data_IF_303829620086
#
_entry.id   IF_303829620086
#
_cell.length_a   1.000
_cell.length_b   1.000
_cell.length_c   1.000
_cell.angle_alpha   90.00
_cell.angle_beta   90.00
_cell.angle_gamma   90.00
#
_symmetry.space_group_name_H-M   'P 1'
#
loop_
_entity.id
_entity.type
_entity.pdbx_description
1 polymer ?
#
# COMPACT_ATOMS: atom_id res chain seq x y z
N UNK A 1 -1.93 -54.51 20.80
CA UNK A 1 -1.30 -56.17 21.73
C UNK A 1 0.16 -55.39 22.66
N UNK A 2 0.30 -55.77 24.12
CA UNK A 2 1.26 -55.90 24.62
C UNK A 2 2.13 -57.28 24.52
N UNK A 3 3.25 -57.50 24.32
CA UNK A 3 3.99 -58.68 23.72
C UNK A 3 4.10 -59.69 24.94
N UNK A 4 3.38 -59.68 26.22
CA UNK A 4 3.72 -60.02 27.20
C UNK A 4 2.05 -61.43 27.68
N UNK A 5 1.20 -60.44 27.86
CA UNK A 5 -0.22 -61.11 27.87
C UNK A 5 -0.77 -61.60 27.14
N UNK A 6 -0.79 -61.39 25.73
CA UNK A 6 -1.43 -61.93 24.43
C UNK A 6 -2.97 -61.01 24.46
N UNK A 7 -4.11 -60.68 25.77
CA UNK A 7 -5.14 -59.78 25.89
C UNK A 7 -5.13 -59.22 24.64
N UNK A 8 -6.41 -58.81 23.72
CA UNK A 8 -6.31 -57.44 23.06
C UNK A 8 -7.25 -56.16 23.68
N UNK A 9 -6.63 -55.39 24.23
CA UNK A 9 -7.17 -54.84 24.49
C UNK A 9 -8.24 -53.85 23.73
N UNK A 10 -9.64 -54.32 24.42
CA UNK A 10 -10.59 -53.21 23.82
C UNK A 10 -10.10 -52.47 23.31
N UNK A 11 -10.89 -51.97 22.17
CA UNK A 11 -10.90 -50.20 21.72
C UNK A 11 -11.13 -49.05 22.81
N UNK A 12 -9.52 -48.41 23.35
CA UNK A 12 -9.67 -47.26 24.29
C UNK A 12 -10.82 -46.23 23.74
N UNK A 13 -11.92 -46.14 23.91
CA UNK A 13 -12.94 -45.09 23.70
C UNK A 13 -11.98 -43.64 24.29
N UNK A 14 -11.45 -42.87 23.61
CA UNK A 14 -11.26 -41.51 23.90
C UNK A 14 -12.36 -40.70 23.95
N UNK A 15 -13.05 -40.48 25.14
CA UNK A 15 -14.15 -38.97 25.65
C UNK A 15 -13.11 -38.09 25.24
N UNK A 16 -13.84 -37.55 24.27
CA UNK A 16 -13.28 -36.01 24.01
C UNK A 16 -14.19 -34.99 24.71
N UNK A 17 -14.19 -34.63 25.82
CA UNK A 17 -14.78 -33.76 26.81
C UNK A 17 -14.63 -32.33 26.44
N UNK A 18 -15.60 -31.48 26.05
CA UNK A 18 -15.24 -30.52 25.32
C UNK A 18 -15.11 -29.87 26.87
N UNK A 19 -14.12 -29.29 27.13
CA UNK A 19 -14.50 -27.66 28.45
C UNK A 19 -15.55 -26.87 27.80
N UNK A 20 -16.44 -27.05 28.11
CA UNK A 20 -17.65 -26.12 28.17
C UNK A 20 -17.45 -24.20 28.68
N UNK A 21 -16.92 -24.63 29.82
CA UNK A 21 -16.37 -23.21 30.51
C UNK A 21 -14.98 -22.70 29.72
N UNK A 22 -14.53 -23.71 29.93
CA UNK A 22 -12.92 -22.90 28.84
C UNK A 22 -13.52 -22.19 27.26
N UNK A 23 -14.70 -23.01 26.84
CA UNK A 23 -15.14 -22.44 25.71
C UNK A 23 -16.04 -20.90 25.84
N UNK A 24 -17.05 -21.00 26.90
CA UNK A 24 -17.53 -19.88 26.93
C UNK A 24 -16.79 -18.95 27.66
N UNK A 25 -16.05 -19.22 28.53
CA UNK A 25 -14.75 -18.15 28.67
C UNK A 25 -14.08 -17.17 27.69
N UNK A 26 -13.57 -17.84 26.61
CA UNK A 26 -13.06 -17.57 25.20
C UNK A 26 -14.27 -17.27 24.69
N UNK A 27 -15.46 -17.29 24.49
CA UNK A 27 -16.37 -17.30 23.48
C UNK A 27 -16.76 -15.84 23.89
N UNK A 28 -17.03 -15.56 25.36
CA UNK A 28 -17.34 -14.17 26.41
C UNK A 28 -16.16 -13.23 25.50
N UNK A 29 -14.62 -13.52 25.55
CA UNK A 29 -14.59 -12.57 25.06
C UNK A 29 -13.45 -12.49 23.31
N UNK A 30 -14.48 -13.35 23.02
CA UNK A 30 -14.50 -13.56 21.17
C UNK A 30 -14.81 -12.40 20.64
N UNK A 31 -14.13 -11.50 20.37
CA UNK A 31 -15.12 -10.02 19.85
C UNK A 31 -14.19 -9.09 20.38
N UNK A 32 -13.37 -8.96 21.99
CA UNK A 32 -13.21 -7.72 22.32
C UNK A 32 -11.45 -7.71 21.64
N UNK A 33 -11.40 -7.08 20.75
CA UNK A 33 -9.76 -6.67 20.43
C UNK A 33 -9.31 -5.34 21.30
N UNK A 34 -8.01 -5.47 21.78
CA UNK A 34 -7.22 -5.12 22.63
C UNK A 34 -6.33 -4.18 21.70
N UNK A 35 -6.87 -2.92 21.25
CA UNK A 35 -6.02 -1.82 20.65
C UNK A 35 -5.03 -1.17 21.67
N UNK A 36 -3.36 -1.21 21.34
CA UNK A 36 -3.31 -0.68 21.99
C UNK A 36 -2.03 0.76 21.00
N UNK A 37 -2.90 1.82 21.71
CA UNK A 37 -2.39 3.13 20.71
C UNK A 37 -1.60 4.10 21.33
N UNK A 38 -0.34 4.91 20.73
CA UNK A 38 0.41 5.88 21.27
C UNK A 38 -0.68 7.31 20.47
N UNK A 39 -2.03 7.00 20.85
CA UNK A 39 -3.21 8.55 20.50
C UNK A 39 -3.24 8.62 21.38
N UNK A 40 -2.96 9.41 22.25
CA UNK A 40 -3.60 10.29 23.49
C UNK A 40 -4.86 11.60 23.30
N UNK A 41 -5.28 11.90 23.72
CA UNK A 41 -6.47 12.80 23.97
C UNK A 41 -5.43 14.53 24.22
N UNK A 42 -6.95 15.57 24.75
CA UNK A 42 -6.82 16.27 26.18
C UNK A 42 -7.36 15.57 27.06
N UNK A 43 -6.83 15.59 28.25
CA UNK A 43 -7.19 15.45 29.72
C UNK A 43 -8.50 16.46 30.06
N UNK A 44 -9.20 15.78 30.76
CA UNK A 44 -9.95 17.18 31.29
C UNK A 44 -9.23 18.06 32.37
N UNK A 45 -9.35 19.34 31.54
CA UNK A 45 -8.98 20.43 32.26
C UNK A 45 -7.26 21.14 31.46
N UNK A 46 -6.88 20.54 30.27
CA UNK A 46 -6.21 20.45 29.74
C UNK A 46 -6.77 21.54 29.14
N UNK A 47 -5.09 22.75 28.12
CA UNK A 47 -5.56 23.91 27.40
C UNK A 47 -5.68 23.12 26.18
N UNK A 48 -6.66 23.93 24.92
CA UNK A 48 -5.86 23.50 23.58
C UNK A 48 -4.32 23.73 23.17
N UNK A 49 -3.74 23.33 22.17
CA UNK A 49 -2.97 23.87 21.87
C UNK A 49 -2.95 24.87 20.18
N UNK A 50 -4.19 24.43 19.40
CA UNK A 50 -4.55 25.51 18.72
C UNK A 50 -3.90 24.53 17.16
N UNK A 51 -3.26 23.52 17.12
CA UNK A 51 -2.69 22.68 16.34
C UNK A 51 -4.14 21.61 16.08
N UNK A 52 -4.10 20.75 14.91
CA UNK A 52 -4.67 19.31 14.82
C UNK A 52 -4.37 18.45 15.55
N UNK A 53 -2.83 18.23 15.93
CA UNK A 53 -2.23 17.30 16.42
C UNK A 53 -0.67 17.34 16.93
N UNK A 54 -0.01 16.84 17.75
CA UNK A 54 1.27 17.16 17.90
C UNK A 54 2.22 15.47 17.98
N UNK A 55 3.45 15.67 17.94
CA UNK A 55 4.30 15.01 18.62
C UNK A 55 4.95 14.63 19.36
N UNK A 56 4.93 14.28 20.46
CA UNK A 56 6.23 14.52 21.94
C UNK A 56 7.08 13.63 22.13
N UNK A 57 7.76 14.16 22.88
CA UNK A 57 9.30 13.23 23.17
C UNK A 57 9.21 11.90 23.36
N UNK A 58 7.98 11.69 24.23
CA UNK A 58 7.87 9.83 24.30
C UNK A 58 7.34 9.53 23.40
N UNK A 59 7.24 9.40 21.98
CA UNK A 59 6.31 9.34 21.32
C UNK A 59 4.82 9.03 20.65
N UNK A 60 4.15 9.48 21.93
CA UNK A 60 3.11 9.84 21.54
C UNK A 60 2.40 10.92 20.68
N UNK A 61 0.96 10.16 19.89
CA UNK A 61 0.71 11.54 19.79
C UNK A 61 -0.67 12.20 19.89
N UNK A 62 -0.50 12.91 20.57
CA UNK A 62 -1.77 14.15 20.82
C UNK A 62 -2.52 14.61 19.68
N UNK A 63 -3.64 14.47 19.98
CA UNK A 63 -4.54 15.98 19.32
C UNK A 63 -5.46 16.91 20.30
N UNK A 64 -5.57 17.64 19.58
CA UNK A 64 -5.85 18.88 20.36
C UNK A 64 -7.88 18.41 20.24
N UNK A 65 -8.03 17.41 21.18
CA UNK A 65 -9.35 16.90 21.58
C UNK A 65 -9.38 15.68 22.67
N UNK A 66 -10.41 15.74 22.93
CA UNK A 66 -10.67 14.29 24.11
C UNK A 66 -10.86 13.46 22.75
N UNK A 67 -9.55 11.79 22.75
CA UNK A 67 -9.79 11.00 21.55
C UNK A 67 -10.87 10.10 22.47
N UNK A 68 -11.68 9.88 21.05
CA UNK A 68 -12.77 8.25 21.44
C UNK A 68 -12.47 7.41 20.71
N UNK A 69 -13.01 6.10 21.23
CA UNK A 69 -12.91 4.39 20.41
C UNK A 69 -12.57 5.23 18.79
N UNK A 70 -13.70 5.50 18.82
CA UNK A 70 -13.79 5.81 17.00
C UNK A 70 -12.80 6.15 16.17
N UNK A 71 -12.49 7.63 16.95
CA UNK A 71 -11.02 7.99 16.70
C UNK A 71 -9.55 7.40 16.37
N UNK A 72 -9.60 6.23 17.21
CA UNK A 72 -8.88 5.38 17.22
C UNK A 72 -8.75 4.63 16.23
N UNK A 73 -10.25 4.05 15.78
CA UNK A 73 -10.30 2.69 15.22
C UNK A 73 -10.17 3.41 13.56
N UNK A 74 -10.67 4.41 12.94
CA UNK A 74 -10.50 5.66 11.72
C UNK A 74 -9.07 5.83 11.90
N UNK A 75 -8.03 6.01 12.74
CA UNK A 75 -6.71 5.86 12.68
C UNK A 75 -5.87 5.11 11.90
N UNK A 76 -6.60 3.98 12.85
CA UNK A 76 -6.16 2.47 12.39
C UNK A 76 -6.06 1.78 11.01
N UNK A 77 -7.61 2.22 10.70
CA UNK A 77 -7.47 1.75 9.07
C UNK A 77 -7.18 2.99 8.00
N UNK A 78 -6.46 3.89 8.44
CA UNK A 78 -5.63 4.54 7.99
C UNK A 78 -3.96 4.12 7.06
N UNK A 79 -3.82 2.80 8.46
CA UNK A 79 -2.75 2.41 8.53
C UNK A 79 -2.10 1.74 7.11
N UNK A 80 -3.29 1.48 6.88
CA UNK A 80 -3.30 0.23 5.22
C UNK A 80 -2.83 0.76 4.74
N UNK A 81 -2.85 2.61 4.57
CA UNK A 81 -2.90 2.93 3.05
C UNK A 81 -0.97 3.04 3.54
N UNK A 82 -0.32 3.30 4.36
CA UNK A 82 1.17 3.28 5.03
C UNK A 82 1.45 1.66 4.49
N UNK A 83 0.92 0.86 4.82
CA UNK A 83 1.33 -0.91 4.50
C UNK A 83 1.13 -0.93 3.33
N UNK A 84 0.41 -0.55 2.22
CA UNK A 84 0.25 -0.47 0.92
C UNK A 84 1.50 0.01 0.10
N UNK A 85 1.65 1.26 0.89
CA UNK A 85 3.08 2.13 0.13
C UNK A 85 4.08 1.41 0.34
N UNK A 86 4.03 0.90 1.57
CA UNK A 86 5.47 -0.45 1.96
C UNK A 86 5.51 -1.50 0.97
N UNK A 87 4.10 -2.00 0.53
CA UNK A 87 4.33 -2.92 -0.76
C UNK A 87 4.24 -2.76 -1.82
N UNK A 88 4.03 -1.30 -2.19
CA UNK A 88 3.84 -0.62 -3.94
C UNK A 88 5.74 -0.65 -3.52
N UNK A 89 6.29 0.54 -2.66
CA UNK A 89 7.91 0.23 -2.74
C UNK A 89 8.50 -0.94 -2.64
N UNK A 90 8.28 -2.22 -1.65
CA UNK A 90 9.57 -3.32 -1.94
C UNK A 90 8.84 -4.10 -3.25
N UNK A 91 8.05 -4.72 -3.58
CA UNK A 91 7.17 -5.45 -5.04
C UNK A 91 7.63 -4.41 -5.91
N UNK A 92 7.02 -3.71 -6.11
CA UNK A 92 6.72 -2.93 -7.74
C UNK A 92 8.29 -2.28 -8.16
N UNK A 93 8.40 -1.04 -7.04
CA UNK A 93 9.64 -0.55 -7.12
C UNK A 93 11.10 -0.95 -6.81
N UNK A 94 11.23 -2.07 -6.36
CA UNK A 94 12.23 -2.87 -5.95
C UNK A 94 13.22 -2.02 -5.19
N UNK A 95 12.87 -1.43 -4.21
CA UNK A 95 13.19 -0.93 -2.85
C UNK A 95 14.22 -1.79 -2.01
N UNK A 96 14.11 -3.48 -2.39
CA UNK A 96 14.36 -4.68 -1.77
C UNK A 96 14.51 -5.86 -2.97
N UNK A 97 15.31 -6.46 -3.12
CA UNK A 97 16.78 -6.32 -3.05
C UNK A 97 17.03 -5.01 -3.34
N UNK A 98 18.60 -4.87 -2.14
CA UNK A 98 19.64 -3.85 -2.83
C UNK A 98 20.76 -4.23 -3.00
N UNK A 99 21.58 -4.01 -4.54
CA UNK A 99 22.73 -4.67 -4.63
C UNK A 99 23.25 -4.08 -4.93
N UNK A 100 23.13 -2.70 -4.03
CA UNK A 100 24.57 -2.04 -3.84
C UNK A 100 25.45 -1.93 -2.35
N UNK A 101 26.67 -1.33 -2.18
CA UNK A 101 27.34 -1.57 -0.84
C UNK A 101 27.64 -0.29 -0.76
N UNK A 102 27.63 0.61 -1.43
CA UNK A 102 28.58 2.18 -0.83
C UNK A 102 27.23 2.59 -0.43
N UNK A 103 27.07 3.61 0.98
CA UNK A 103 26.09 4.35 1.63
C UNK A 103 24.98 5.04 0.38
N UNK A 104 26.11 6.31 -0.55
CA UNK A 104 25.88 7.52 -1.21
C UNK A 104 24.69 6.19 -2.35
N UNK A 105 24.85 4.91 -2.48
CA UNK A 105 24.57 4.15 -3.69
C UNK A 105 23.26 3.70 -3.00
N UNK A 106 22.65 3.28 -1.59
CA UNK A 106 21.98 2.79 -0.97
C UNK A 106 21.32 4.02 -0.69
N UNK A 107 21.43 5.37 -0.91
CA UNK A 107 20.88 6.13 -0.46
C UNK A 107 20.15 6.78 -2.05
N UNK A 108 20.61 6.63 -3.00
CA UNK A 108 20.65 7.21 -4.45
C UNK A 108 19.63 6.42 -4.69
N UNK A 109 19.24 4.66 -4.35
CA UNK A 109 18.16 3.88 -4.89
C UNK A 109 16.99 3.95 -3.91
N UNK A 110 17.25 4.16 -3.09
CA UNK A 110 15.77 4.79 -2.13
C UNK A 110 15.40 6.21 -2.47
N UNK A 111 15.82 6.66 -2.66
CA UNK A 111 15.56 7.85 -3.13
C UNK A 111 14.82 8.22 -4.54
N UNK A 112 15.38 7.39 -5.28
CA UNK A 112 15.04 7.13 -6.67
C UNK A 112 13.50 5.76 -6.79
N UNK A 113 13.64 5.10 -5.25
CA UNK A 113 12.21 4.50 -5.41
C UNK A 113 11.38 5.32 -4.95
N UNK A 114 12.02 6.47 -4.17
CA UNK A 114 10.79 7.14 -2.92
C UNK A 114 10.06 8.01 -4.16
N UNK A 115 10.78 8.78 -5.21
CA UNK A 115 10.23 9.93 -6.34
C UNK A 115 9.20 8.52 -6.73
N UNK A 116 9.91 7.71 -7.21
CA UNK A 116 8.37 6.77 -8.11
C UNK A 116 7.23 6.53 -7.05
N UNK A 117 7.38 6.09 -6.13
CA UNK A 117 6.34 6.42 -5.44
C UNK A 117 5.36 7.56 -5.40
N UNK A 118 6.01 9.12 -5.10
CA UNK A 118 5.62 9.85 -5.12
C UNK A 118 4.82 10.22 -6.70
N UNK A 119 5.53 9.95 -7.48
CA UNK A 119 5.09 10.22 -9.10
C UNK A 119 3.55 9.42 -9.16
N UNK A 120 3.80 7.99 -8.68
CA UNK A 120 2.56 7.33 -8.72
C UNK A 120 1.06 8.01 -7.85
N UNK A 121 1.53 7.86 -6.56
CA UNK A 121 0.58 8.98 -5.43
C UNK A 121 0.22 10.36 -6.22
N UNK A 122 0.77 10.62 -6.96
CA UNK A 122 0.30 12.12 -7.91
C UNK A 122 -1.04 11.73 -8.65
N UNK A 123 -0.30 10.72 -9.18
CA UNK A 123 -0.59 9.87 -10.95
C UNK A 123 -2.02 9.57 -9.77
N UNK A 124 -2.20 8.83 -8.90
CA UNK A 124 -3.57 8.01 -8.17
C UNK A 124 -4.64 9.35 -8.06
N UNK A 125 -3.83 10.37 -7.80
CA UNK A 125 -4.74 11.72 -6.85
C UNK A 125 -5.44 11.92 -8.65
N UNK A 126 -4.66 11.96 -9.49
CA UNK A 126 -5.19 12.74 -10.55
C UNK A 126 -6.23 11.74 -11.05
N UNK A 127 -6.17 10.53 -10.76
CA UNK A 127 -7.12 9.36 -11.25
C UNK A 127 -8.20 9.37 -10.38
N UNK A 128 -9.03 10.48 -9.54
CA UNK A 128 -9.31 10.18 -8.66
C UNK A 128 -9.62 8.83 -7.51
N UNK A 129 -8.44 8.92 -7.77
CA UNK A 129 -8.02 7.06 -6.67
C UNK A 129 -9.07 5.99 -7.71
N UNK A 130 -9.36 6.09 -8.53
CA UNK A 130 -9.98 5.06 -9.40
C UNK A 130 -9.46 3.65 -9.74
N UNK A 131 -8.07 4.00 -9.64
CA UNK A 131 -6.71 2.59 -9.89
C UNK A 131 -6.42 2.78 -8.86
N UNK A 132 -6.36 0.86 -8.85
CA UNK A 132 -5.29 0.11 -7.82
C UNK A 132 -3.94 0.97 -8.49
N UNK A 133 -2.76 0.80 -7.56
CA UNK A 133 -1.63 1.64 -7.46
C UNK A 133 -0.77 0.28 -8.70
N UNK A 134 -1.12 -1.27 -8.20
CA UNK A 134 -0.06 -1.89 -8.82
C UNK A 134 -0.69 -2.02 -9.85
N UNK A 135 -1.59 -1.90 -10.86
CA UNK A 135 -2.62 -2.22 -12.06
C UNK A 135 -2.08 -1.01 -12.79
N UNK A 136 -1.86 0.22 -11.69
CA UNK A 136 -1.31 1.60 -12.72
C UNK A 136 0.41 1.00 -12.80
N UNK A 137 0.95 0.30 -12.46
CA UNK A 137 2.87 -0.05 -12.26
C UNK A 137 2.65 -0.80 -13.36
N UNK A 138 1.75 -1.70 -13.46
CA UNK A 138 1.79 -2.86 -14.52
C UNK A 138 1.60 -2.16 -16.23
N UNK A 139 0.24 -1.58 -16.22
CA UNK A 139 0.05 -0.96 -17.09
C UNK A 139 0.92 0.05 -17.91
N UNK A 140 1.49 0.88 -16.87
CA UNK A 140 2.64 1.78 -17.52
C UNK A 140 3.80 1.07 -17.88
N UNK A 141 4.14 -0.12 -17.48
CA UNK A 141 5.64 -0.79 -18.03
C UNK A 141 5.68 -1.44 -19.46
N UNK A 142 3.67 -1.97 -19.45
CA UNK A 142 3.54 -2.70 -20.58
C UNK A 142 3.33 -1.59 -21.77
N UNK A 143 3.38 0.07 -21.14
CA UNK A 143 3.45 0.79 -22.49
C UNK A 143 4.97 0.92 -23.25
N UNK A 144 5.05 0.36 -23.56
CA UNK A 144 6.14 0.21 -24.51
C UNK A 144 6.13 0.93 -26.13
N UNK A 145 6.91 1.44 -26.40
CA UNK A 145 6.59 1.78 -28.18
C UNK A 145 7.89 0.95 -28.69
N UNK A 146 7.48 0.47 -30.02
CA UNK A 146 8.27 -0.38 -30.52
C UNK A 146 8.61 0.11 -32.38
N UNK A 147 9.92 0.72 -32.58
CA UNK A 147 10.41 0.99 -33.61
C UNK A 147 9.74 -0.06 -34.93
N UNK A 148 8.82 0.57 -35.91
CA UNK A 148 8.67 -0.03 -37.06
C UNK A 148 9.26 0.57 -38.09
N UNK A 149 9.59 1.50 -38.68
CA UNK A 149 10.36 2.33 -39.45
C UNK A 149 11.16 3.51 -38.49
N UNK A 150 12.05 4.28 -39.49
CA UNK A 150 12.60 4.71 -39.17
C UNK A 150 11.63 6.46 -38.46
N UNK A 151 10.96 6.57 -38.40
CA UNK A 151 9.71 7.90 -38.12
C UNK A 151 8.75 7.50 -37.70
N UNK A 152 8.53 6.08 -37.50
CA UNK A 152 7.06 5.47 -36.87
C UNK A 152 7.71 4.59 -35.60
N UNK A 153 6.94 5.20 -34.20
CA UNK A 153 6.86 4.24 -33.79
C UNK A 153 5.32 3.34 -33.43
N UNK A 154 5.66 1.98 -32.72
CA UNK A 154 3.92 1.14 -32.88
C UNK A 154 3.65 1.02 -30.98
N UNK A 155 2.90 1.19 -30.47
CA UNK A 155 2.52 1.03 -29.36
C UNK A 155 1.90 -0.64 -29.15
N UNK A 156 2.65 -1.35 -28.26
CA UNK A 156 2.59 -3.00 -28.04
C UNK A 156 1.16 -3.31 -27.62
N UNK A 157 1.09 -2.22 -26.43
CA UNK A 157 -0.03 -2.46 -25.83
C UNK A 157 -1.05 -1.17 -25.63
N UNK A 158 -2.01 -1.02 -25.09
CA UNK A 158 -3.01 -0.20 -24.91
C UNK A 158 -4.28 -0.61 -24.13
N UNK A 159 -4.23 -0.12 -22.90
CA UNK A 159 -5.45 -0.70 -22.21
C UNK A 159 -6.32 0.22 -21.61
N UNK A 160 -7.46 0.17 -21.01
CA UNK A 160 -8.82 1.20 -20.31
C UNK A 160 -7.74 2.00 -19.46
N UNK A 161 -6.58 1.66 -18.59
CA UNK A 161 -6.02 2.18 -17.51
C UNK A 161 -4.78 3.21 -18.01
N UNK A 162 -4.35 3.13 -18.99
CA UNK A 162 -3.36 4.03 -19.81
C UNK A 162 -4.33 5.26 -20.60
N UNK A 163 -5.52 4.64 -21.13
CA UNK A 163 -6.93 5.64 -21.22
C UNK A 163 -6.78 7.02 -20.43
N UNK A 164 -7.21 6.32 -19.57
CA UNK A 164 -7.71 7.02 -18.13
C UNK A 164 -6.31 7.95 -17.58
N UNK A 165 -5.13 7.66 -17.64
CA UNK A 165 -4.45 7.94 -16.96
C UNK A 165 -3.71 9.48 -18.33
N UNK A 166 -3.55 8.96 -19.52
CA UNK A 166 -3.86 9.93 -20.65
C UNK A 166 -4.90 11.01 -20.22
N UNK A 167 -6.07 10.76 -20.63
CA UNK A 167 -6.97 11.86 -19.78
C UNK A 167 -6.82 12.94 -18.69
N UNK A 168 -6.16 11.87 -17.24
CA UNK A 168 -5.56 12.76 -16.46
C UNK A 168 -4.71 13.81 -16.64
N UNK A 169 -4.03 13.24 -17.29
CA UNK A 169 -2.24 13.92 -18.07
C UNK A 169 -2.44 14.83 -19.10
N UNK A 170 -3.93 15.09 -19.67
CA UNK A 170 -4.18 15.48 -21.39
C UNK A 170 -3.07 15.44 -22.06
N UNK A 171 -2.83 14.01 -21.89
CA UNK A 171 -2.09 13.43 -23.24
C UNK A 171 -2.81 11.72 -24.13
N UNK A 172 -2.62 12.17 -24.94
CA UNK A 172 -3.17 10.82 -25.72
C UNK A 172 -2.08 9.50 -26.17
N UNK A 173 -2.40 8.71 -25.31
CA UNK A 173 -1.72 7.49 -24.92
C UNK A 173 -1.64 6.10 -25.52
N UNK A 174 -3.43 6.31 -26.29
CA UNK A 174 -4.12 5.42 -26.70
C UNK A 174 -3.98 5.07 -28.50
N UNK A 175 -3.10 5.79 -29.07
CA UNK A 175 -2.76 5.83 -30.61
C UNK A 175 -1.72 4.22 -30.26
N UNK A 176 -2.27 3.52 -31.43
CA UNK A 176 -1.54 2.41 -32.03
C UNK A 176 -0.32 3.00 -32.75
N UNK A 177 -0.38 3.85 -33.36
CA UNK A 177 0.78 4.39 -34.11
C UNK A 177 1.18 5.92 -33.77
N UNK A 178 2.64 6.03 -33.45
CA UNK A 178 3.20 7.44 -33.15
C UNK A 178 4.38 8.04 -34.12
N UNK A 179 4.50 9.49 -34.56
CA UNK A 179 5.38 9.67 -35.61
C UNK A 179 6.04 10.17 -34.02
N UNK A 180 7.49 10.16 -34.79
CA UNK A 180 8.39 10.76 -34.16
C UNK A 180 8.10 12.44 -33.90
N UNK A 181 7.41 12.79 -34.58
CA UNK A 181 7.03 14.60 -34.42
C UNK A 181 6.12 14.20 -33.85
N UNK A 182 4.83 13.79 -33.70
CA UNK A 182 4.03 12.99 -32.85
C UNK A 182 4.35 13.16 -31.57
N UNK A 183 5.10 12.49 -31.18
CA UNK A 183 5.88 12.48 -29.78
C UNK A 183 6.42 13.41 -29.39
N UNK A 184 7.41 14.39 -29.80
CA UNK A 184 8.16 15.83 -29.77
C UNK A 184 6.62 16.55 -29.20
N UNK A 185 5.55 16.65 -30.00
CA UNK A 185 4.39 17.32 -29.34
C UNK A 185 3.58 17.26 -28.50
N UNK A 186 3.80 16.04 -28.05
CA UNK A 186 3.41 14.86 -26.90
C UNK A 186 4.23 15.48 -25.54
N UNK A 187 5.82 15.78 -25.71
CA UNK A 187 6.65 16.14 -24.85
C UNK A 187 6.64 17.90 -24.58
N UNK A 188 6.19 18.55 -25.91
CA UNK A 188 5.88 19.94 -25.52
C UNK A 188 5.12 19.51 -24.85
N UNK A 189 3.61 19.62 -24.94
CA UNK A 189 3.12 19.82 -23.64
C UNK A 189 2.98 19.89 -22.44
N UNK A 190 3.85 18.55 -21.92
CA UNK A 190 4.30 18.43 -20.85
C UNK A 190 5.28 19.70 -20.30
N UNK A 191 5.73 19.99 -20.73
CA UNK A 191 6.29 21.38 -20.65
C UNK A 191 5.95 22.42 -20.12
N UNK A 192 5.98 23.30 -19.16
CA UNK A 192 5.02 23.94 -18.24
C UNK A 192 5.56 25.16 -19.58
N UNK A 193 4.33 26.16 -19.98
CA UNK A 193 4.84 27.82 -20.15
C UNK A 193 5.06 28.31 -18.83
N UNK A 194 6.40 28.99 -19.18
CA UNK A 194 6.94 29.65 -18.19
C UNK A 194 5.95 30.92 -17.64
#
# INVERSE_FOLDING_TARGET
>A
MDKVDGEVVEHKEYVRVLDEDLLSRDEALDGYYMICTNVIGLAPGDKPFGKRSRFLDDNLFQLDKEVTDQDVIDMYRGLWRIEESFRITKSWLRARPVFVHKEPSIEAHFLTCFIGLLMLRILELKTDRSIELSRMVESLRSAILVEATSDVLISSYCDNILAKIGDALDLDLTKKRYRVTELAKLLAKTRRPA
#
